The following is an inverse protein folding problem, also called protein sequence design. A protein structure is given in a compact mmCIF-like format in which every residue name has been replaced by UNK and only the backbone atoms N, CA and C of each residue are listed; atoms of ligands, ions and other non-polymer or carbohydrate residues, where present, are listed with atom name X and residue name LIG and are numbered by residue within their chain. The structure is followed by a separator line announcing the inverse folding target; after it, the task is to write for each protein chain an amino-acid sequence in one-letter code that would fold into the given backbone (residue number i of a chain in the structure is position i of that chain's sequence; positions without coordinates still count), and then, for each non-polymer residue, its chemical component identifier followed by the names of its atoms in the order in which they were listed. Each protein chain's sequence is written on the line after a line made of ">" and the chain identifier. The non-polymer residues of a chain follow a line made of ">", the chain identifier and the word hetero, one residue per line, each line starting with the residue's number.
data_IF_967825765323
#
_entry.id   IF_967825765323
#
_cell.length_a   1.000
_cell.length_b   1.000
_cell.length_c   1.000
_cell.angle_alpha   90.00
_cell.angle_beta   90.00
_cell.angle_gamma   90.00
#
_symmetry.space_group_name_H-M   'P 1'
#
loop_
_entity.id
_entity.type
_entity.pdbx_description
1 polymer ?
#
# COMPACT_ATOMS: atom_id res chain seq x y z
N UNK A 1 17.67 -13.13 5.00
CA UNK A 1 17.52 -11.66 5.61
C UNK A 1 16.24 -10.66 5.92
N UNK A 2 15.11 -11.13 5.44
CA UNK A 2 14.84 -10.30 5.13
C UNK A 2 13.05 -9.80 6.19
N UNK A 3 13.47 -8.83 6.87
CA UNK A 3 12.74 -8.02 7.92
C UNK A 3 13.11 -6.85 8.02
N UNK A 4 12.41 -5.94 8.31
CA UNK A 4 10.92 -5.75 8.39
C UNK A 4 10.25 -4.73 7.94
N UNK A 5 9.25 -4.83 7.91
CA UNK A 5 7.50 -3.67 7.20
C UNK A 5 7.33 -4.11 5.69
N UNK A 6 7.43 -5.31 5.73
CA UNK A 6 6.22 -6.01 4.17
C UNK A 6 5.12 -5.32 3.75
N UNK A 7 4.15 -4.55 4.48
CA UNK A 7 3.20 -3.70 4.15
C UNK A 7 2.96 -2.62 5.18
N UNK A 8 3.46 -1.15 4.59
CA UNK A 8 3.47 0.24 5.75
C UNK A 8 2.16 0.76 5.64
N UNK A 9 1.00 0.43 4.23
CA UNK A 9 0.18 1.03 4.22
C UNK A 9 -1.20 0.22 4.39
N UNK A 10 -2.02 0.78 4.33
CA UNK A 10 -3.65 0.30 4.46
C UNK A 10 -4.52 0.97 3.23
N UNK A 11 -5.13 0.14 2.15
CA UNK A 11 -5.56 0.60 0.97
C UNK A 11 -7.04 0.86 1.83
N UNK A 12 -7.62 2.20 2.32
CA UNK A 12 -8.73 2.96 2.25
C UNK A 12 -9.88 2.68 1.70
N UNK A 13 -10.40 2.85 0.30
CA UNK A 13 -10.78 3.29 -0.90
C UNK A 13 -11.94 1.79 -0.88
N UNK A 14 -12.97 2.04 -1.10
CA UNK A 14 -13.93 0.83 -1.74
C UNK A 14 -13.49 0.39 -3.17
N UNK A 15 -12.44 -0.13 -3.56
CA UNK A 15 -12.66 -0.30 -5.10
C UNK A 15 -11.92 -1.47 -4.74
N UNK A 16 -12.05 -2.27 -5.86
CA UNK A 16 -11.47 -4.03 -6.40
C UNK A 16 -11.58 -4.84 -4.88
N UNK A 17 -12.14 -4.33 -4.41
CA UNK A 17 -12.75 -5.20 -2.68
C UNK A 17 -11.55 -5.17 -1.96
N UNK A 18 -10.84 -4.63 -1.70
CA UNK A 18 -9.56 -4.33 -0.80
C UNK A 18 -9.52 -3.42 0.07
N UNK A 19 -10.88 -2.64 0.34
CA UNK A 19 -10.59 -1.81 1.29
C UNK A 19 -10.37 -2.44 2.62
N UNK A 20 -9.42 -1.77 3.49
CA UNK A 20 -9.04 -2.12 4.82
C UNK A 20 -7.87 -3.34 4.80
N UNK A 21 -7.57 -3.55 3.63
CA UNK A 21 -5.92 -4.76 3.21
C UNK A 21 -4.50 -4.09 3.66
N UNK A 22 -3.96 -4.58 4.04
CA UNK A 22 -2.44 -3.90 4.32
C UNK A 22 -1.89 -4.10 2.91
N UNK A 23 -0.65 -2.84 2.66
CA UNK A 23 -0.46 -2.77 0.89
C UNK A 23 0.60 -2.35 1.46
N UNK A 24 1.82 -2.56 0.47
CA UNK A 24 3.29 -1.72 0.16
C UNK A 24 3.33 -1.38 -0.97
N UNK A 25 4.03 0.06 -1.44
CA UNK A 25 3.86 0.65 -2.51
C UNK A 25 5.25 0.04 -3.24
N UNK A 26 5.23 -0.36 -4.42
CA UNK A 26 6.75 -1.12 -5.19
C UNK A 26 7.13 0.43 -6.06
N UNK A 27 6.33 0.89 -6.70
CA UNK A 27 6.72 1.88 -7.45
C UNK A 27 5.80 3.36 -7.34
N UNK A 28 6.44 4.82 -7.73
CA UNK A 28 5.88 5.93 -7.14
C UNK A 28 5.90 6.95 -8.77
N UNK A 29 4.75 7.03 -9.00
CA UNK A 29 4.62 7.56 -10.81
C UNK A 29 5.04 9.28 -10.70
N UNK A 30 5.76 10.09 -11.08
CA UNK A 30 6.19 11.50 -11.41
C UNK A 30 4.80 12.26 -11.46
N UNK A 31 3.97 11.67 -12.05
CA UNK A 31 2.39 12.07 -12.82
C UNK A 31 1.30 11.77 -11.57
N UNK A 32 0.24 12.57 -11.46
CA UNK A 32 -1.51 12.67 -10.84
C UNK A 32 -1.50 11.34 -9.22
N UNK A 33 -0.37 11.79 -8.43
CA UNK A 33 -0.19 11.04 -7.60
C UNK A 33 0.17 9.76 -7.52
N UNK A 34 0.24 8.99 -8.20
CA UNK A 34 -0.22 7.42 -8.36
C UNK A 34 0.84 6.60 -8.32
N UNK A 35 0.72 5.23 -7.49
CA UNK A 35 1.83 4.14 -7.52
C UNK A 35 1.00 3.39 -7.75
N UNK A 36 2.44 2.02 -8.06
CA UNK A 36 2.04 0.61 -7.63
C UNK A 36 1.97 0.21 -6.29
N UNK A 37 0.78 -0.49 -5.73
CA UNK A 37 0.87 -1.23 -4.75
C UNK A 37 0.59 -2.44 -4.83
N UNK A 38 1.29 -3.17 -3.93
CA UNK A 38 1.25 -4.91 -3.43
C UNK A 38 0.95 -5.23 -2.45
N UNK A 39 0.27 -6.18 -2.65
CA UNK A 39 -0.98 -6.84 -1.49
C UNK A 39 -0.14 -7.77 -1.01
N UNK A 40 -0.32 -8.39 0.23
CA UNK A 40 -0.24 -9.88 0.70
C UNK A 40 -0.16 -11.00 -0.27
N UNK A 41 -1.23 -11.02 -0.92
CA UNK A 41 -1.55 -12.42 -1.73
C UNK A 41 -0.71 -12.05 -3.26
N UNK A 42 0.03 -10.87 -3.46
CA UNK A 42 0.87 -10.98 -4.56
C UNK A 42 0.13 -10.23 -5.29
N UNK A 43 -1.18 -9.61 -5.59
CA UNK A 43 -2.10 -9.00 -6.26
C UNK A 43 -1.02 -7.35 -6.25
N UNK A 44 -1.01 -7.04 -7.44
CA UNK A 44 -0.43 -5.85 -7.90
C UNK A 44 -1.53 -4.91 -7.90
N UNK A 45 -1.71 -3.52 -8.03
CA UNK A 45 -2.19 -2.70 -8.54
C UNK A 45 -2.00 -1.29 -8.69
N UNK A 46 -2.16 -0.30 -9.92
CA UNK A 46 -1.67 1.46 -9.39
C UNK A 46 -3.18 1.84 -9.32
N UNK A 47 -2.66 3.01 -8.04
CA UNK A 47 -3.77 3.55 -7.57
C UNK A 47 -2.99 4.80 -6.83
N UNK A 48 -4.08 5.50 -6.69
CA UNK A 48 -3.57 6.77 -5.74
C UNK A 48 -2.92 7.07 -4.74
N UNK A 49 -2.04 7.74 -4.23
CA UNK A 49 -1.41 7.51 -2.83
C UNK A 49 -2.83 7.94 -1.85
N UNK A 50 -3.71 8.86 -2.37
CA UNK A 50 -4.41 8.99 -1.54
C UNK A 50 -5.75 8.10 -0.86
N UNK A 51 -5.27 6.79 -1.77
CA UNK A 51 -6.43 5.73 -1.21
C UNK A 51 -5.36 5.16 -0.09
N UNK A 52 -4.27 5.59 0.01
CA UNK A 52 -3.49 4.68 0.92
C UNK A 52 -3.54 5.28 2.82
N UNK A 53 -3.69 4.47 3.52
CA UNK A 53 -3.66 5.63 4.96
C UNK A 53 -1.92 4.71 5.64
N UNK A 54 -1.50 5.38 6.52
CA UNK A 54 -0.11 4.96 6.60
C UNK A 54 -0.40 3.69 7.97
N UNK A 55 0.23 2.42 8.12
CA UNK A 55 -0.24 2.30 9.47
C UNK A 55 0.80 2.72 10.42
N UNK A 56 0.06 3.05 11.64
CA UNK A 56 1.12 3.33 12.79
C UNK A 56 1.32 2.33 13.68
N UNK A 57 1.15 0.95 13.13
CA UNK A 57 1.28 -0.25 13.53
C UNK A 57 3.36 -0.52 13.26
N UNK A 58 3.33 0.38 12.24
CA UNK A 58 4.42 0.48 11.44
C UNK A 58 5.84 1.18 11.94
N UNK A 59 5.44 1.79 13.05
CA UNK A 59 6.83 2.97 13.52
C UNK A 59 6.77 3.04 14.93
N UNK A 60 7.24 1.55 15.41
CA UNK A 60 7.55 1.83 16.91
C UNK A 60 8.81 0.48 16.48
N UNK A 61 9.93 0.80 16.18
CA UNK A 61 11.16 0.19 16.90
C UNK A 61 12.19 1.34 15.80
#
# INVERSE_FOLDING_TARGET
>A
MTSPVQFPYVYRWNRQGRKGQPCAVDIRAKVMNSCLVRFPDGYTMVTSRNALARRKDVGAE
#
